data_IF_107702671729
#
_entry.id   IF_107702671729
#
_cell.length_a   1.000
_cell.length_b   1.000
_cell.length_c   1.000
_cell.angle_alpha   90.00
_cell.angle_beta   90.00
_cell.angle_gamma   90.00
#
_symmetry.space_group_name_H-M   'P 1'
#
loop_
_entity.id
_entity.type
_entity.pdbx_description
1 polymer ?
#
# COMPACT_ATOMS: atom_id res chain seq x y z
N UNK A 1 -17.22 -37.91 -17.74
CA UNK A 1 -17.16 -37.63 -16.54
C UNK A 1 -17.57 -37.86 -15.19
N UNK A 2 -18.69 -38.91 -15.37
CA UNK A 2 -19.35 -39.61 -14.14
C UNK A 2 -18.20 -40.89 -13.82
N UNK A 3 -17.65 -41.89 -15.15
CA UNK A 3 -16.45 -42.89 -14.35
C UNK A 3 -15.41 -42.23 -13.90
N UNK A 4 -14.76 -41.18 -14.36
CA UNK A 4 -13.70 -40.33 -13.41
C UNK A 4 -14.08 -40.28 -12.19
N UNK A 5 -15.39 -39.17 -12.42
CA UNK A 5 -15.27 -39.11 -10.77
C UNK A 5 -15.72 -40.28 -9.69
N UNK A 6 -16.13 -41.20 -10.68
CA UNK A 6 -15.83 -42.28 -9.54
C UNK A 6 -14.77 -42.97 -9.32
N UNK A 7 -13.96 -43.18 -10.09
CA UNK A 7 -12.42 -43.47 -10.06
C UNK A 7 -11.62 -43.13 -9.14
N UNK A 8 -12.03 -41.64 -9.03
CA UNK A 8 -11.33 -40.57 -7.88
C UNK A 8 -12.48 -40.56 -6.31
N UNK A 9 -13.17 -41.53 -6.54
CA UNK A 9 -13.84 -41.66 -5.06
C UNK A 9 -15.09 -40.72 -4.86
N UNK A 10 -15.06 -40.18 -5.74
CA UNK A 10 -15.58 -38.26 -5.40
C UNK A 10 -17.53 -38.79 -5.59
N UNK A 11 -18.01 -39.49 -6.42
CA UNK A 11 -18.77 -39.93 -6.64
C UNK A 11 -18.99 -41.55 -6.32
N UNK A 12 -20.08 -41.70 -6.22
CA UNK A 12 -20.30 -43.46 -5.57
C UNK A 12 -21.26 -43.27 -4.24
N UNK A 13 -21.36 -44.88 -4.18
CA UNK A 13 -22.94 -45.23 -3.23
C UNK A 13 -22.25 -44.83 -1.71
N UNK A 14 -23.34 -44.64 -0.94
CA UNK A 14 -23.26 -44.07 0.54
C UNK A 14 -22.25 -45.36 1.25
N UNK A 15 -20.67 -44.84 1.69
CA UNK A 15 -20.20 -45.75 2.44
C UNK A 15 -20.76 -45.97 3.82
N UNK A 16 -20.35 -47.46 3.63
CA UNK A 16 -21.18 -48.20 5.36
C UNK A 16 -20.14 -47.50 6.45
N UNK A 17 -20.62 -47.39 8.09
CA UNK A 17 -19.53 -47.10 9.05
C UNK A 17 -18.26 -47.89 9.08
N UNK A 18 -18.15 -48.74 8.72
CA UNK A 18 -16.97 -49.73 8.66
C UNK A 18 -16.03 -49.32 7.39
N UNK A 19 -16.33 -48.77 6.39
CA UNK A 19 -15.72 -48.08 5.62
C UNK A 19 -15.29 -47.09 5.44
N UNK A 20 -16.16 -46.39 6.42
CA UNK A 20 -15.66 -44.76 7.14
C UNK A 20 -15.05 -45.01 8.04
N UNK A 21 -14.84 -45.70 8.69
CA UNK A 21 -13.45 -45.77 10.01
C UNK A 21 -12.12 -46.10 8.89
N UNK A 22 -11.95 -47.47 7.80
CA UNK A 22 -11.31 -47.89 7.05
C UNK A 22 -10.40 -46.40 6.62
N UNK A 23 -11.09 -45.79 5.69
CA UNK A 23 -10.88 -44.73 5.16
C UNK A 23 -10.20 -43.56 6.09
N UNK A 24 -10.85 -43.51 7.12
CA UNK A 24 -10.25 -42.45 8.27
C UNK A 24 -8.91 -42.69 8.67
N UNK A 25 -8.63 -44.08 9.22
CA UNK A 25 -7.31 -44.89 9.36
C UNK A 25 -6.42 -45.01 8.54
N UNK A 26 -6.78 -45.30 6.96
CA UNK A 26 -6.30 -44.74 5.88
C UNK A 26 -5.30 -42.99 5.86
N UNK A 27 -6.52 -42.20 6.00
CA UNK A 27 -6.16 -40.72 5.94
C UNK A 27 -5.77 -39.87 7.41
N UNK A 28 -5.47 -40.93 8.37
CA UNK A 28 -4.42 -39.88 9.50
C UNK A 28 -3.34 -40.97 9.12
N UNK A 29 -2.99 -41.47 8.08
CA UNK A 29 -1.57 -41.81 7.37
C UNK A 29 -1.48 -40.89 6.80
N UNK A 30 -2.08 -40.01 5.67
CA UNK A 30 -1.73 -39.17 4.54
C UNK A 30 -2.68 -38.04 4.92
N UNK A 31 -1.91 -37.17 5.37
CA UNK A 31 -2.65 -35.21 5.03
C UNK A 31 -2.58 -35.05 3.74
N UNK A 32 -1.93 -35.77 2.60
CA UNK A 32 -1.73 -35.26 0.80
C UNK A 32 -3.12 -36.00 0.70
N UNK A 33 -3.82 -36.82 1.08
CA UNK A 33 -5.22 -37.22 -0.11
C UNK A 33 -6.47 -36.25 -0.19
N UNK A 34 -6.12 -35.07 0.99
CA UNK A 34 -7.13 -33.74 0.39
C UNK A 34 -6.65 -33.26 -0.66
N UNK A 35 -5.07 -33.08 -0.85
CA UNK A 35 -4.52 -32.39 -1.79
C UNK A 35 -4.69 -33.02 -2.99
N UNK A 36 -4.20 -33.87 -2.90
CA UNK A 36 -4.64 -35.91 -4.52
C UNK A 36 -5.53 -35.18 -4.91
N UNK A 37 -6.98 -35.00 -3.84
CA UNK A 37 -8.24 -35.13 -4.80
C UNK A 37 -8.60 -33.40 -4.88
N UNK A 38 -7.94 -32.49 -4.49
CA UNK A 38 -8.15 -31.45 -4.78
C UNK A 38 -7.26 -31.41 -6.56
N UNK A 39 -6.27 -31.96 -6.34
CA UNK A 39 -5.55 -31.76 -7.94
C UNK A 39 -6.42 -32.78 -8.35
N UNK A 40 -6.81 -33.79 -8.59
CA UNK A 40 -7.34 -35.03 -9.12
C UNK A 40 -8.78 -34.02 -9.74
N UNK A 41 -9.51 -33.11 -8.77
CA UNK A 41 -10.37 -32.85 -9.15
C UNK A 41 -9.95 -31.17 -10.53
N UNK A 42 -9.18 -30.80 -10.14
CA UNK A 42 -8.48 -29.58 -10.63
C UNK A 42 -8.35 -30.44 -12.42
N UNK A 43 -7.71 -31.13 -12.26
CA UNK A 43 -7.08 -32.08 -13.45
C UNK A 43 -8.61 -32.73 -14.37
N UNK A 44 -9.55 -33.07 -13.60
CA UNK A 44 -10.61 -33.06 -14.30
C UNK A 44 -11.73 -32.24 -15.02
N UNK A 45 -11.51 -31.04 -13.65
CA UNK A 45 -12.14 -29.73 -14.58
C UNK A 45 -11.70 -28.90 -15.42
N UNK A 46 -10.42 -29.45 -15.64
CA UNK A 46 -9.64 -28.82 -17.00
C UNK A 46 -9.33 -29.85 -18.41
N UNK A 47 -9.43 -31.19 -18.02
CA UNK A 47 -10.04 -32.13 -19.35
C UNK A 47 -11.16 -31.86 -19.87
N UNK A 48 -12.43 -31.91 -18.48
CA UNK A 48 -13.96 -31.74 -19.18
C UNK A 48 -14.10 -30.58 -19.35
N UNK A 49 -13.36 -29.18 -19.57
CA UNK A 49 -13.57 -27.91 -20.43
C UNK A 49 -12.59 -27.54 -21.02
N UNK A 50 -13.06 -28.32 -22.76
CA UNK A 50 -11.66 -28.37 -23.72
C UNK A 50 -11.69 -26.99 -24.44
N UNK A 51 -12.81 -26.66 -23.62
CA UNK A 51 -13.27 -24.90 -24.28
C UNK A 51 -12.01 -23.60 -24.15
N UNK A 52 -11.50 -24.04 -22.77
CA UNK A 52 -11.16 -22.77 -22.03
C UNK A 52 -9.72 -22.95 -22.50
N UNK A 53 -9.39 -24.09 -23.63
CA UNK A 53 -7.97 -23.92 -24.41
C UNK A 53 -7.96 -23.60 -25.61
N UNK A 54 -6.90 -23.36 -26.53
CA UNK A 54 -7.47 -23.47 -27.74
C UNK A 54 -6.06 -24.46 -28.16
N UNK A 55 -6.85 -25.71 -29.08
CA UNK A 55 -5.74 -26.75 -29.23
C UNK A 55 -5.77 -27.51 -30.98
N UNK A 56 -5.27 -28.29 -31.05
CA UNK A 56 -5.11 -27.95 -32.53
C UNK A 56 -5.38 -29.88 -32.41
N UNK A 57 -6.97 -29.72 -33.41
CA UNK A 57 -7.62 -31.45 -33.34
C UNK A 57 -6.56 -32.32 -34.18
N UNK A 58 -5.33 -32.01 -35.48
CA UNK A 58 -4.92 -32.70 -36.00
C UNK A 58 -3.58 -33.11 -35.32
N UNK A 59 -3.23 -32.94 -34.13
CA UNK A 59 -1.74 -33.18 -33.57
C UNK A 59 -0.51 -32.27 -34.28
N UNK A 60 0.52 -32.27 -33.58
CA UNK A 60 1.88 -31.84 -34.43
C UNK A 60 1.97 -32.29 -35.93
N UNK A 61 2.42 -31.38 -36.85
CA UNK A 61 2.32 -31.53 -38.75
C UNK A 61 3.46 -32.58 -38.94
N UNK A 62 4.20 -32.78 -38.01
CA UNK A 62 5.34 -34.08 -38.31
C UNK A 62 5.77 -34.25 -36.63
N UNK A 63 5.54 -35.61 -36.62
CA UNK A 63 5.83 -36.54 -35.50
C UNK A 63 7.52 -36.87 -35.24
N UNK A 64 7.70 -36.13 -34.11
CA UNK A 64 9.04 -35.92 -33.70
C UNK A 64 9.00 -36.65 -32.08
N UNK A 65 9.96 -37.96 -32.12
CA UNK A 65 9.79 -38.48 -30.97
C UNK A 65 10.35 -37.57 -30.02
N UNK A 66 11.07 -36.42 -29.64
CA UNK A 66 11.69 -35.86 -28.10
C UNK A 66 10.76 -35.92 -26.91
N UNK A 67 11.51 -36.64 -25.70
CA UNK A 67 11.12 -36.61 -24.25
C UNK A 67 10.45 -34.95 -23.76
N UNK A 68 11.48 -34.01 -24.65
CA UNK A 68 12.00 -32.46 -24.20
C UNK A 68 10.53 -31.80 -25.12
N UNK A 69 9.36 -31.98 -25.67
CA UNK A 69 9.14 -30.78 -26.03
C UNK A 69 9.46 -29.56 -26.02
N UNK A 70 9.57 -28.75 -26.90
CA UNK A 70 9.94 -26.99 -26.12
C UNK A 70 9.30 -26.20 -25.91
N UNK A 71 7.96 -26.38 -25.83
CA UNK A 71 7.13 -26.17 -24.91
C UNK A 71 6.25 -27.34 -23.63
N UNK A 72 6.26 -27.50 -22.81
CA UNK A 72 5.78 -28.13 -22.42
C UNK A 72 4.27 -27.85 -22.54
N UNK A 73 3.60 -26.94 -22.87
CA UNK A 73 2.22 -26.65 -23.54
C UNK A 73 2.06 -27.68 -24.40
N UNK A 74 2.72 -27.70 -25.41
CA UNK A 74 2.85 -28.69 -26.87
C UNK A 74 2.56 -29.87 -26.05
N UNK A 75 3.22 -30.45 -25.43
CA UNK A 75 3.31 -31.87 -24.83
C UNK A 75 1.95 -32.10 -24.29
N UNK A 76 1.13 -31.47 -23.60
CA UNK A 76 -0.42 -31.46 -23.82
C UNK A 76 -1.52 -31.31 -24.73
N UNK A 77 -0.82 -30.89 -26.20
CA UNK A 77 -1.70 -30.45 -27.06
C UNK A 77 -2.73 -28.51 -27.25
N UNK A 78 -2.01 -28.22 -25.64
CA UNK A 78 -2.54 -26.62 -25.71
C UNK A 78 -1.41 -25.77 -26.31
N UNK A 79 -2.09 -25.10 -27.03
CA UNK A 79 -1.54 -23.93 -28.09
C UNK A 79 -1.54 -22.75 -27.23
N UNK A 80 -3.12 -22.83 -25.98
CA UNK A 80 -3.15 -21.29 -25.49
C UNK A 80 -3.88 -21.19 -24.83
N UNK A 81 -4.28 -20.21 -23.68
CA UNK A 81 -5.41 -19.92 -23.19
C UNK A 81 -5.88 -18.70 -23.21
N UNK A 82 -7.05 -18.63 -24.19
CA UNK A 82 -7.30 -17.51 -24.98
C UNK A 82 -8.14 -16.69 -23.87
N UNK A 83 -9.15 -17.36 -22.87
CA UNK A 83 -10.01 -16.69 -21.75
C UNK A 83 -8.95 -15.61 -20.46
N UNK A 84 -7.91 -16.68 -19.96
CA UNK A 84 -7.09 -16.02 -19.61
C UNK A 84 -6.27 -15.04 -20.03
N UNK A 85 -5.78 -14.78 -21.54
CA UNK A 85 -4.99 -13.43 -21.96
C UNK A 85 -6.08 -12.41 -22.32
N UNK A 86 -7.23 -13.00 -22.36
CA UNK A 86 -8.29 -11.51 -22.55
C UNK A 86 -8.26 -11.02 -21.22
N UNK A 87 -8.63 -11.66 -20.06
CA UNK A 87 -8.81 -11.44 -18.69
C UNK A 87 -7.58 -10.36 -18.56
N UNK A 88 -6.26 -10.58 -18.62
CA UNK A 88 -5.16 -9.62 -18.44
C UNK A 88 -5.29 -8.99 -19.11
N UNK A 89 -5.11 -8.98 -20.20
CA UNK A 89 -5.03 -7.85 -21.55
C UNK A 89 -6.03 -6.77 -21.27
N UNK A 90 -7.25 -6.85 -20.50
CA UNK A 90 -8.59 -6.31 -19.69
C UNK A 90 -8.10 -5.77 -19.00
N UNK A 91 -7.36 -6.21 -17.81
CA UNK A 91 -6.87 -5.67 -16.61
C UNK A 91 -5.98 -4.82 -16.63
N UNK A 92 -4.64 -5.03 -17.56
CA UNK A 92 -3.85 -4.02 -18.16
C UNK A 92 -4.77 -2.41 -18.33
N UNK A 93 -5.74 -2.81 -19.82
CA UNK A 93 -5.98 -1.80 -19.94
C UNK A 93 -6.92 -1.12 -18.98
N UNK A 94 -7.64 -1.55 -17.72
CA UNK A 94 -8.08 -0.70 -16.38
C UNK A 94 -7.04 -0.45 -15.66
N UNK A 95 -5.85 -0.89 -15.61
CA UNK A 95 -4.53 -0.22 -14.81
C UNK A 95 -4.34 0.67 -15.41
N UNK A 96 -3.74 0.64 -17.06
CA UNK A 96 -2.95 1.98 -17.49
C UNK A 96 -4.19 2.66 -18.16
N UNK A 97 -4.84 2.19 -19.62
CA UNK A 97 -5.81 3.32 -19.59
C UNK A 97 -7.14 3.63 -19.53
N UNK A 98 -7.13 3.43 -18.54
CA UNK A 98 -8.43 3.86 -17.78
C UNK A 98 -7.81 4.84 -16.71
N UNK A 99 -6.81 4.69 -16.14
CA UNK A 99 -6.27 5.77 -15.23
C UNK A 99 -6.05 6.92 -15.89
N UNK A 100 -5.20 6.57 -17.14
CA UNK A 100 -4.88 8.03 -18.24
C UNK A 100 -6.46 8.28 -18.70
N UNK A 101 -7.27 7.93 -19.00
CA UNK A 101 -8.65 8.53 -19.08
C UNK A 101 -9.09 9.21 -17.84
N UNK A 102 -9.54 8.92 -16.62
CA UNK A 102 -9.33 9.68 -15.63
C UNK A 102 -8.40 10.39 -15.43
N UNK A 103 -7.49 10.46 -15.92
CA UNK A 103 -6.37 11.64 -15.80
C UNK A 103 -6.11 12.41 -16.73
N UNK A 104 -7.11 12.52 -17.89
CA UNK A 104 -6.90 13.92 -18.85
C UNK A 104 -7.14 14.84 -18.79
N UNK A 105 -7.50 15.38 -17.81
CA UNK A 105 -7.65 16.65 -17.80
C UNK A 105 -6.61 17.31 -16.14
N UNK A 106 -5.53 16.22 -15.81
CA UNK A 106 -5.11 16.24 -14.67
C UNK A 106 -3.78 17.00 -14.90
N UNK A 107 -3.54 18.35 -14.52
CA UNK A 107 -2.15 18.73 -14.47
C UNK A 107 -1.09 18.75 -13.05
N UNK A 108 -0.32 19.06 -13.15
CA UNK A 108 0.91 18.14 -12.34
C UNK A 108 0.87 16.85 -11.96
N UNK A 109 2.04 16.52 -11.15
CA UNK A 109 1.65 15.02 -11.03
C UNK A 109 3.36 14.91 -9.77
N UNK A 110 3.45 13.99 -8.44
CA UNK A 110 4.57 13.68 -8.11
C UNK A 110 5.58 13.55 -8.64
N UNK A 111 6.90 14.12 -8.57
CA UNK A 111 8.06 13.54 -9.51
C UNK A 111 8.87 12.75 -8.23
N UNK A 112 9.07 11.66 -8.38
CA UNK A 112 9.88 10.70 -7.65
C UNK A 112 11.40 11.03 -7.59
N UNK A 113 11.90 11.92 -7.19
CA UNK A 113 13.67 12.12 -7.19
C UNK A 113 14.60 11.59 -5.96
N UNK A 114 13.93 10.04 -5.76
CA UNK A 114 14.84 9.29 -4.54
C UNK A 114 15.65 8.82 -5.43
N UNK A 115 17.14 8.82 -5.03
CA UNK A 115 17.53 7.96 -5.45
C UNK A 115 17.80 6.73 -6.10
N UNK A 116 18.36 6.18 -7.18
CA UNK A 116 18.10 4.95 -7.80
C UNK A 116 17.14 4.75 -8.11
N UNK A 117 15.44 5.54 -8.08
CA UNK A 117 14.35 5.15 -8.48
C UNK A 117 14.24 5.26 -10.30
N UNK A 118 14.89 6.60 -11.05
CA UNK A 118 14.78 6.08 -12.06
C UNK A 118 15.65 5.17 -12.82
N UNK A 119 16.61 4.42 -12.35
CA UNK A 119 17.55 3.69 -13.00
C UNK A 119 16.95 1.94 -12.83
N UNK A 120 16.85 1.49 -13.98
CA UNK A 120 16.17 0.00 -13.95
C UNK A 120 17.30 -1.26 -13.40
N UNK A 121 19.28 -0.70 -13.80
CA UNK A 121 19.74 -1.71 -13.29
C UNK A 121 20.34 -1.66 -12.04
N UNK A 122 20.02 -1.00 -11.28
CA UNK A 122 20.45 -0.95 -9.78
C UNK A 122 19.13 -2.24 -9.27
N UNK A 123 19.72 -2.91 -7.98
CA UNK A 123 19.12 -3.76 -7.47
C UNK A 123 17.79 -3.16 -6.18
N UNK A 124 17.04 -3.32 -5.63
CA UNK A 124 15.94 -2.89 -4.57
C UNK A 124 17.21 -3.10 -3.80
N UNK A 125 18.19 -3.74 -3.12
CA UNK A 125 19.15 -3.35 -2.13
C UNK A 125 19.99 -2.70 -2.23
N UNK A 126 20.51 -2.35 -3.21
CA UNK A 126 21.62 -1.07 -3.52
C UNK A 126 21.07 0.50 -3.18
N UNK A 127 19.59 -0.04 -4.09
CA UNK A 127 18.87 1.43 -3.86
C UNK A 127 18.79 1.89 -2.31
N UNK A 128 18.03 1.06 -1.73
CA UNK A 128 17.74 0.91 -0.46
C UNK A 128 19.18 1.54 0.86
N UNK A 129 20.07 0.73 0.49
CA UNK A 129 21.59 1.35 1.02
C UNK A 129 22.28 2.79 0.41
N UNK A 130 21.86 3.34 -0.67
CA UNK A 130 22.29 4.63 -0.88
C UNK A 130 21.74 5.60 -0.36
N UNK A 131 19.72 5.28 -0.69
CA UNK A 131 18.98 6.47 0.04
C UNK A 131 19.24 6.39 1.56
N UNK A 132 19.30 5.27 2.26
CA UNK A 132 19.86 5.22 3.86
C UNK A 132 21.05 6.07 3.97
N UNK A 133 22.09 5.78 3.18
CA UNK A 133 23.59 6.34 3.21
C UNK A 133 23.35 8.11 2.91
N UNK A 134 22.71 8.82 1.67
CA UNK A 134 22.09 9.61 1.38
C UNK A 134 21.95 10.47 2.33
N UNK A 135 20.54 9.88 3.26
CA UNK A 135 19.72 10.08 4.75
C UNK A 135 20.67 10.65 5.37
N UNK A 136 21.33 9.20 6.07
CA UNK A 136 22.78 9.81 6.85
C UNK A 136 23.57 10.77 7.00
N UNK A 137 24.28 10.71 5.52
CA UNK A 137 25.02 12.54 5.07
C UNK A 137 24.11 13.23 5.28
N UNK A 138 23.18 13.37 5.05
CA UNK A 138 22.27 14.67 5.34
C UNK A 138 21.98 15.25 6.80
N UNK A 139 21.80 13.74 7.29
CA UNK A 139 21.58 14.19 8.58
C UNK A 139 22.86 14.21 9.86
N UNK A 140 23.94 13.86 9.15
CA UNK A 140 25.27 14.43 9.93
C UNK A 140 25.69 15.57 9.50
N UNK A 141 25.34 15.51 8.43
CA UNK A 141 25.62 17.30 7.84
C UNK A 141 24.45 18.54 9.21
N UNK A 142 25.39 18.97 9.89
CA UNK A 142 25.00 19.70 11.29
C UNK A 142 25.01 20.95 11.10
N UNK A 143 24.77 21.76 9.60
CA UNK A 143 24.37 22.81 9.21
C UNK A 143 23.22 22.81 8.87
N UNK A 144 22.34 23.07 10.30
CA UNK A 144 20.69 22.91 10.28
C UNK A 144 21.03 25.09 10.27
N UNK A 145 20.40 25.28 9.88
CA UNK A 145 20.02 26.71 9.73
C UNK A 145 20.02 27.81 11.33
N UNK A 146 20.03 27.14 12.06
CA UNK A 146 19.92 27.38 13.63
C UNK A 146 20.60 27.01 14.55
N UNK A 147 22.10 25.87 13.84
CA UNK A 147 22.97 25.50 15.02
C UNK A 147 24.02 26.47 14.86
N UNK A 148 23.97 27.69 15.43
CA UNK A 148 24.71 28.85 15.96
C UNK A 148 26.08 28.14 16.71
N UNK A 149 26.12 27.25 17.11
CA UNK A 149 27.15 26.44 18.04
C UNK A 149 28.05 25.56 17.17
N UNK A 150 27.79 25.42 15.97
CA UNK A 150 28.66 24.29 15.33
C UNK A 150 29.79 24.84 14.04
N UNK A 151 30.47 26.03 14.54
CA UNK A 151 31.67 26.03 13.92
C UNK A 151 32.71 27.03 14.73
N UNK A 152 33.18 26.34 15.65
CA UNK A 152 34.37 26.96 16.63
C UNK A 152 35.35 27.67 15.95
N UNK A 153 35.20 27.70 14.17
CA UNK A 153 36.15 28.97 13.61
C UNK A 153 36.24 29.50 13.27
N UNK A 154 34.27 29.97 13.59
CA UNK A 154 34.38 31.01 12.98
C UNK A 154 33.52 31.90 14.10
N UNK A 155 33.82 31.43 15.68
CA UNK A 155 33.20 32.20 16.64
C UNK A 155 33.67 33.55 16.78
N UNK A 156 34.66 34.13 16.56
CA UNK A 156 35.08 34.92 16.82
C UNK A 156 34.45 36.09 16.26
N UNK A 157 33.76 35.67 15.36
CA UNK A 157 33.04 37.29 14.50
C UNK A 157 31.49 37.30 14.80
N UNK A 158 30.73 36.39 14.94
CA UNK A 158 29.33 36.86 15.33
C UNK A 158 28.63 36.99 17.06
N UNK A 159 29.21 38.30 17.33
CA UNK A 159 28.84 38.94 18.76
C UNK A 159 27.39 39.15 18.65
N UNK A 160 26.43 38.84 19.83
CA UNK A 160 24.70 38.81 19.57
C UNK A 160 25.21 40.53 20.04
N UNK A 161 24.51 41.11 18.44
CA UNK A 161 23.85 42.16 18.60
C UNK A 161 22.40 42.66 18.59
N UNK A 162 22.67 44.14 19.28
CA UNK A 162 20.51 44.43 19.33
C UNK A 162 20.86 45.60 18.90
N UNK A 163 20.30 46.38 17.99
CA UNK A 163 20.08 47.75 17.48
C UNK A 163 21.69 48.72 17.88
N UNK A 164 22.85 47.28 17.17
CA UNK A 164 24.28 47.65 17.04
C UNK A 164 25.12 47.98 18.30
N UNK A 165 24.64 47.32 18.84
CA UNK A 165 25.27 47.44 20.12
C UNK A 165 25.32 45.87 21.01
N UNK A 166 26.34 45.37 21.08
CA UNK A 166 26.63 44.31 22.14
C UNK A 166 26.66 44.15 23.09
N UNK A 167 25.35 42.67 23.53
CA UNK A 167 24.96 42.95 24.91
C UNK A 167 26.12 42.22 26.07
N UNK A 168 26.80 41.81 25.88
CA UNK A 168 28.09 41.48 27.09
C UNK A 168 29.06 42.13 27.19
N UNK A 169 29.51 43.58 26.96
CA UNK A 169 29.54 44.37 27.07
C UNK A 169 29.72 45.03 28.94
N UNK A 170 29.92 44.46 29.41
CA UNK A 170 29.95 44.96 31.45
C UNK A 170 30.07 46.23 31.88
N UNK A 171 30.04 47.18 30.75
CA UNK A 171 30.34 48.25 31.60
C UNK A 171 28.96 49.18 31.33
N UNK A 172 27.51 48.70 30.41
CA UNK A 172 26.04 49.37 30.88
C UNK A 172 25.34 49.07 31.52
N UNK A 173 25.44 47.87 32.98
CA UNK A 173 25.09 47.76 34.28
C UNK A 173 24.64 49.11 35.25
N UNK A 174 24.28 49.65 34.34
CA UNK A 174 23.60 51.05 34.98
C UNK A 174 22.00 51.39 34.92
N UNK A 175 20.93 50.90 34.06
CA UNK A 175 20.21 50.95 34.36
C UNK A 175 19.26 49.55 34.46
N UNK A 176 18.54 49.40 35.98
CA UNK A 176 17.86 48.48 36.27
C UNK A 176 16.25 49.51 35.71
N UNK A 177 15.64 48.87 34.88
CA UNK A 177 14.33 49.50 35.16
C UNK A 177 13.65 47.98 34.29
N UNK A 178 13.69 46.82 34.91
CA UNK A 178 12.24 46.18 34.73
C UNK A 178 11.03 46.75 35.49
N UNK A 179 9.97 45.83 35.62
CA UNK A 179 8.80 46.41 35.76
C UNK A 179 7.39 46.99 34.72
N UNK A 180 7.03 46.28 34.03
CA UNK A 180 6.36 45.86 34.00
C UNK A 180 4.92 46.18 34.18
N UNK A 181 4.28 47.35 33.50
CA UNK A 181 2.93 48.17 33.57
C UNK A 181 1.90 47.34 33.06
N UNK A 182 1.21 46.79 33.63
CA UNK A 182 0.19 45.48 33.93
C UNK A 182 -1.00 46.71 33.09
N UNK A 183 -1.27 46.21 31.64
CA UNK A 183 -2.51 47.26 30.85
C UNK A 183 -2.57 46.82 29.66
N UNK A 184 -2.33 45.48 29.50
CA UNK A 184 -3.56 44.65 28.19
C UNK A 184 -4.66 44.38 28.81
N UNK A 185 -5.54 45.57 29.01
CA UNK A 185 -6.78 45.72 29.03
C UNK A 185 -7.35 45.85 27.85
N UNK A 186 -8.34 44.53 27.66
CA UNK A 186 -9.06 44.28 26.63
C UNK A 186 -9.41 45.43 25.52
N UNK A 187 -8.69 44.91 24.50
CA UNK A 187 -9.06 46.10 23.43
C UNK A 187 -9.09 44.83 22.50
N UNK A 188 -9.83 43.93 22.61
CA UNK A 188 -10.87 43.38 21.60
C UNK A 188 -12.06 44.00 21.53
N UNK A 189 -12.57 44.58 20.46
CA UNK A 189 -13.67 45.24 20.34
C UNK A 189 -14.22 44.17 20.03
N UNK A 190 -15.27 44.64 20.86
CA UNK A 190 -17.00 44.00 20.64
C UNK A 190 -17.54 43.40 19.28
N UNK A 191 -17.51 43.77 18.42
CA UNK A 191 -18.09 43.45 17.22
C UNK A 191 -16.69 42.47 16.70
N UNK A 192 -15.89 42.16 17.18
CA UNK A 192 -14.49 41.12 16.79
C UNK A 192 -15.21 39.91 17.31
N UNK A 193 -15.57 39.68 19.11
CA UNK A 193 -16.17 38.89 19.48
C UNK A 193 -17.66 38.57 19.14
N UNK A 194 -18.26 39.11 18.67
CA UNK A 194 -19.76 39.26 17.79
C UNK A 194 -19.50 38.33 16.78
N UNK A 195 -18.35 38.79 15.50
CA UNK A 195 -17.94 37.98 14.42
C UNK A 195 -18.06 36.74 14.71
N UNK A 196 -16.64 36.36 15.57
CA UNK A 196 -16.17 35.69 16.23
C UNK A 196 -17.52 34.18 16.15
N UNK A 197 -18.19 34.34 17.05
CA UNK A 197 -19.31 33.90 17.81
C UNK A 197 -20.34 33.53 16.48
N UNK A 198 -20.42 34.32 15.81
CA UNK A 198 -21.89 34.20 14.70
C UNK A 198 -20.98 33.03 13.89
N UNK A 199 -19.47 33.12 13.75
CA UNK A 199 -18.79 32.06 12.54
C UNK A 199 -18.89 30.83 13.36
N UNK A 200 -18.45 30.65 14.74
CA UNK A 200 -18.46 29.02 15.32
C UNK A 200 -20.06 28.87 15.69
N UNK A 201 -20.80 29.66 15.65
CA UNK A 201 -22.35 29.12 15.26
C UNK A 201 -22.45 28.65 13.71
N UNK A 202 -22.06 29.11 12.82
CA UNK A 202 -22.29 28.76 11.63
C UNK A 202 -21.49 27.37 11.39
N UNK A 203 -20.07 26.94 11.97
CA UNK A 203 -19.95 26.32 11.41
C UNK A 203 -20.09 24.91 12.12
N UNK A 204 -20.55 25.41 13.62
CA UNK A 204 -21.65 23.88 14.19
C UNK A 204 -22.78 23.45 13.18
N UNK A 205 -22.97 24.68 12.41
CA UNK A 205 -24.41 23.98 11.77
C UNK A 205 -24.38 23.41 10.62
N UNK A 206 -23.35 23.81 10.05
CA UNK A 206 -22.77 23.01 8.56
C UNK A 206 -22.06 21.59 9.57
N UNK A 207 -21.67 21.16 10.64
CA UNK A 207 -21.29 19.83 11.05
C UNK A 207 -22.79 19.22 11.43
N UNK A 208 -23.63 19.81 12.21
CA UNK A 208 -25.10 18.88 12.05
C UNK A 208 -25.41 19.24 11.04
N UNK A 209 -25.27 19.68 9.74
CA UNK A 209 -26.07 19.37 8.50
C UNK A 209 -25.62 18.14 7.82
N UNK A 210 -24.29 18.28 8.13
CA UNK A 210 -23.42 17.35 7.24
C UNK A 210 -23.86 15.73 7.73
N UNK A 211 -23.84 15.26 9.30
CA UNK A 211 -24.87 14.03 9.70
C UNK A 211 -26.15 14.09 8.77
N UNK A 212 -26.76 15.26 8.83
CA UNK A 212 -28.38 14.70 8.25
C UNK A 212 -28.36 13.96 6.92
N UNK A 213 -27.60 14.18 5.94
CA UNK A 213 -27.47 13.79 4.62
C UNK A 213 -26.44 12.68 4.11
N UNK A 214 -26.55 11.62 4.39
CA UNK A 214 -26.35 9.84 4.59
C UNK A 214 -26.06 8.57 4.44
N UNK A 215 -26.81 8.38 3.46
CA UNK A 215 -26.83 6.91 3.25
C UNK A 215 -25.95 5.91 3.69
N UNK A 216 -26.48 4.56 4.10
CA UNK A 216 -25.81 3.38 4.23
C UNK A 216 -24.58 2.80 4.94
N UNK A 217 -24.31 2.16 5.54
CA UNK A 217 -23.15 1.42 6.02
C UNK A 217 -21.83 2.01 6.95
N UNK A 218 -21.36 3.30 7.61
CA UNK A 218 -21.49 3.33 8.15
C UNK A 218 -20.98 3.58 9.54
N UNK A 219 -20.28 3.40 11.09
CA UNK A 219 -21.06 3.54 12.37
C UNK A 219 -21.46 4.72 12.72
N UNK A 220 -22.27 5.46 13.19
CA UNK A 220 -22.38 6.65 13.66
C UNK A 220 -21.32 7.30 14.50
N UNK A 221 -20.35 6.18 15.17
CA UNK A 221 -19.47 7.02 16.30
C UNK A 221 -18.35 6.14 16.22
N UNK A 222 -17.47 6.80 16.21
CA UNK A 222 -15.81 6.35 16.25
C UNK A 222 -15.38 5.71 17.44
N UNK A 223 -15.16 4.24 17.24
CA UNK A 223 -14.71 3.41 18.01
C UNK A 223 -13.76 3.91 19.60
N UNK A 224 -13.85 3.47 20.66
CA UNK A 224 -13.05 4.15 21.66
C UNK A 224 -11.27 2.91 21.06
N UNK A 225 -10.49 3.42 21.99
CA UNK A 225 -9.38 2.99 21.95
C UNK A 225 -8.99 1.57 22.46
N UNK A 226 -10.15 1.43 23.64
CA UNK A 226 -10.00 0.36 24.32
C UNK A 226 -10.93 -0.64 23.43
N UNK A 227 -12.33 -0.60 22.74
CA UNK A 227 -12.49 -0.92 21.69
C UNK A 227 -11.99 -1.49 20.54
N UNK A 228 -10.76 -0.84 20.42
CA UNK A 228 -9.57 -1.72 18.92
C UNK A 228 -8.79 -1.99 19.64
N UNK A 229 -8.74 -2.46 20.73
CA UNK A 229 -7.41 -3.08 21.77
C UNK A 229 -7.74 -4.35 22.02
N UNK A 230 -9.17 -4.68 22.18
CA UNK A 230 -9.78 -6.01 22.40
C UNK A 230 -9.98 -7.41 21.43
#
# INVERSE_FOLDING_TARGET
>A
LKASLKDQGIIGPQKSKKQKRQNAQDAKASTDKRLQRHEALASIREQFNPFQFKTSARGPKFEVTTNKPQNDKLAKGIQGRPGLAKATAEQRRKETLLVEMQRRNKVGGIVDRRFGEDDPNMTLEDKMMERFAREQMKSHKKNTVFDLEGSDDDAEQVTLTHAGKTLFDDDDMEVGRDDFDENISDMESDDERSARKKFLKRLRAEEEAAEGEGEDGQPERKKTKKEVME
#
